data_IF_328516329020
#
_entry.id   IF_328516329020
#
_cell.length_a   1.000
_cell.length_b   1.000
_cell.length_c   1.000
_cell.angle_alpha   90.00
_cell.angle_beta   90.00
_cell.angle_gamma   90.00
#
_symmetry.space_group_name_H-M   'P 1'
#
loop_
_entity.id
_entity.type
_entity.pdbx_description
1 polymer ?
#
# COMPACT_ATOMS: atom_id res chain seq x y z
N UNK A 1 -35.82 27.66 -2.59
CA UNK A 1 -34.77 27.65 -3.21
C UNK A 1 -34.06 26.19 -2.88
N UNK A 2 -34.26 25.29 -4.39
CA UNK A 2 -33.41 23.93 -4.06
C UNK A 2 -31.97 24.11 -3.98
N UNK A 3 -31.51 23.72 -2.95
CA UNK A 3 -29.86 23.90 -2.61
C UNK A 3 -28.96 22.71 -3.72
N UNK A 4 -28.36 23.85 -4.21
CA UNK A 4 -27.84 22.92 -5.28
C UNK A 4 -26.84 21.90 -4.98
N UNK A 5 -26.85 20.82 -5.21
CA UNK A 5 -26.14 19.79 -5.15
C UNK A 5 -25.01 19.46 -5.72
N UNK A 6 -23.97 19.49 -5.64
CA UNK A 6 -22.59 20.01 -6.24
C UNK A 6 -22.04 18.09 -5.57
N UNK A 7 -21.78 17.67 -7.17
CA UNK A 7 -20.55 16.32 -7.05
C UNK A 7 -19.89 16.18 -7.62
N UNK A 8 -18.65 15.35 -7.47
CA UNK A 8 -17.75 15.08 -8.54
C UNK A 8 -17.13 13.28 -8.22
N UNK A 9 -16.73 13.02 -9.50
CA UNK A 9 -16.85 11.83 -9.68
C UNK A 9 -15.30 11.68 -10.42
N UNK A 10 -14.13 10.86 -9.70
CA UNK A 10 -12.69 10.16 -10.10
C UNK A 10 -13.05 9.35 -10.53
N UNK A 11 -12.32 8.46 -11.64
CA UNK A 11 -11.90 7.35 -12.12
C UNK A 11 -10.49 7.28 -12.23
N UNK A 12 -9.77 6.06 -11.82
CA UNK A 12 -8.20 6.49 -11.58
C UNK A 12 -7.87 4.26 -12.43
N UNK A 13 -6.99 4.84 -13.55
CA UNK A 13 -6.62 3.48 -14.12
C UNK A 13 -5.30 3.29 -13.84
N UNK A 14 -4.70 2.53 -12.71
CA UNK A 14 -3.23 1.76 -12.62
C UNK A 14 -3.10 0.91 -13.85
N UNK A 15 -1.87 1.15 -14.45
CA UNK A 15 -0.73 -0.06 -14.91
C UNK A 15 0.19 -1.14 -14.02
N UNK A 16 0.38 -1.96 -13.82
CA UNK A 16 1.79 -2.30 -12.81
C UNK A 16 2.47 -3.17 -13.77
N UNK A 17 3.82 -2.37 -13.54
CA UNK A 17 4.75 -3.11 -14.78
C UNK A 17 6.05 -3.76 -13.58
N UNK A 18 6.31 -4.92 -14.22
CA UNK A 18 7.49 -5.56 -13.56
C UNK A 18 8.84 -5.26 -13.99
N UNK A 19 9.71 -4.84 -13.33
CA UNK A 19 11.44 -4.52 -13.53
C UNK A 19 12.01 -5.85 -13.87
N UNK A 20 12.08 -6.54 -14.85
CA UNK A 20 13.19 -7.57 -15.41
C UNK A 20 14.44 -6.98 -15.06
N UNK A 21 14.30 -8.27 -13.76
CA UNK A 21 15.70 -7.63 -12.71
C UNK A 21 16.30 -9.42 -12.63
N UNK A 22 17.30 -9.83 -13.57
CA UNK A 22 17.64 -10.90 -13.10
C UNK A 22 19.53 -10.99 -13.13
N UNK A 23 19.91 -11.67 -12.62
CA UNK A 23 21.20 -12.04 -12.57
C UNK A 23 22.57 -11.18 -13.66
N UNK A 24 21.56 -11.47 -14.93
CA UNK A 24 22.47 -10.88 -15.88
C UNK A 24 22.50 -9.19 -16.36
N UNK A 25 21.19 -8.99 -16.02
CA UNK A 25 20.54 -7.55 -15.92
C UNK A 25 21.39 -6.85 -14.56
N UNK A 26 21.72 -7.31 -13.36
CA UNK A 26 22.16 -6.71 -12.35
C UNK A 26 23.58 -7.29 -12.41
N UNK A 27 24.61 -8.05 -12.79
CA UNK A 27 26.04 -7.97 -13.34
C UNK A 27 26.02 -6.47 -14.53
N UNK A 28 25.12 -6.50 -15.39
CA UNK A 28 25.38 -5.69 -16.19
C UNK A 28 25.43 -4.16 -15.99
N UNK A 29 24.47 -3.84 -15.22
CA UNK A 29 24.24 -2.51 -14.46
C UNK A 29 25.23 -2.34 -13.70
N UNK A 30 25.81 -3.25 -12.62
CA UNK A 30 26.94 -2.98 -11.25
C UNK A 30 28.29 -2.72 -12.20
N UNK A 31 28.59 -3.44 -13.23
CA UNK A 31 29.81 -3.36 -13.91
C UNK A 31 30.13 -2.11 -14.67
N UNK A 32 28.96 -2.30 -15.81
CA UNK A 32 29.22 -1.01 -16.70
C UNK A 32 28.21 0.34 -15.95
N UNK A 33 27.54 0.45 -15.32
CA UNK A 33 26.58 2.03 -15.37
C UNK A 33 26.90 2.08 -14.02
N UNK A 34 27.06 1.30 -12.96
CA UNK A 34 26.95 1.87 -11.41
C UNK A 34 27.96 2.59 -10.90
N UNK A 35 27.40 3.73 -10.61
CA UNK A 35 28.55 4.75 -9.55
C UNK A 35 28.37 5.34 -8.67
N UNK A 36 29.05 5.66 -7.80
CA UNK A 36 28.24 6.43 -6.52
C UNK A 36 28.39 7.62 -6.77
N UNK A 37 29.48 8.08 -7.44
CA UNK A 37 29.32 9.76 -7.76
C UNK A 37 28.78 9.70 -8.83
N UNK A 38 27.64 9.93 -9.07
CA UNK A 38 27.21 10.44 -10.92
C UNK A 38 27.27 11.73 -10.89
N UNK A 39 27.40 12.35 -10.58
CA UNK A 39 27.77 13.98 -11.02
C UNK A 39 29.80 13.80 -11.61
N UNK A 40 30.30 12.80 -10.84
CA UNK A 40 31.64 12.89 -11.38
C UNK A 40 32.28 11.87 -12.49
N UNK A 41 30.92 11.12 -12.74
CA UNK A 41 30.98 9.81 -13.86
C UNK A 41 30.16 10.32 -14.83
N UNK A 42 30.21 11.36 -15.43
CA UNK A 42 29.11 11.72 -16.55
C UNK A 42 28.94 11.06 -17.27
N UNK A 43 30.01 10.21 -17.95
CA UNK A 43 30.36 9.28 -19.17
C UNK A 43 29.35 8.00 -18.89
N UNK A 44 29.41 7.21 -17.44
CA UNK A 44 28.65 6.49 -17.29
C UNK A 44 26.64 6.40 -17.24
N UNK A 45 26.93 7.52 -16.48
CA UNK A 45 25.36 7.98 -16.63
C UNK A 45 24.61 8.00 -18.08
N UNK A 46 25.76 9.07 -18.70
CA UNK A 46 25.26 8.98 -20.04
C UNK A 46 25.53 7.85 -21.29
N UNK A 47 25.74 6.69 -21.39
CA UNK A 47 26.04 5.83 -21.89
C UNK A 47 24.48 4.80 -20.78
N UNK A 48 24.54 5.12 -20.02
CA UNK A 48 23.03 4.22 -19.30
C UNK A 48 22.31 4.45 -19.89
N UNK A 49 21.63 6.18 -19.63
CA UNK A 49 20.53 6.85 -20.46
C UNK A 49 20.76 6.44 -22.12
N UNK A 50 21.52 6.34 -22.61
CA UNK A 50 21.34 5.53 -24.29
C UNK A 50 21.20 4.02 -24.37
N UNK A 51 21.20 3.55 -23.09
CA UNK A 51 21.17 1.77 -23.26
C UNK A 51 19.61 2.04 -22.87
N UNK A 52 18.31 1.90 -23.88
CA UNK A 52 17.41 1.02 -24.03
C UNK A 52 17.11 -0.17 -23.96
N UNK A 53 17.73 -1.19 -23.74
CA UNK A 53 17.68 -2.88 -24.11
C UNK A 53 17.92 -3.04 -22.60
N UNK A 54 18.72 -2.75 -21.93
CA UNK A 54 18.85 -3.46 -20.05
C UNK A 54 17.84 -3.45 -19.54
N UNK A 55 16.99 -2.76 -19.53
CA UNK A 55 16.07 -2.67 -18.42
C UNK A 55 14.35 -2.75 -19.03
N UNK A 56 13.63 -4.15 -19.45
CA UNK A 56 12.97 -4.59 -19.60
C UNK A 56 11.97 -4.75 -18.48
N UNK A 57 10.62 -3.87 -19.36
CA UNK A 57 9.38 -3.51 -18.38
C UNK A 57 8.47 -4.74 -18.59
N UNK A 58 7.73 -6.07 -18.03
CA UNK A 58 6.70 -6.15 -18.37
C UNK A 58 5.16 -6.31 -17.55
N UNK A 59 4.55 -6.26 -18.61
CA UNK A 59 3.31 -5.36 -17.99
C UNK A 59 2.96 -6.72 -17.06
N UNK A 60 2.23 -6.73 -16.01
CA UNK A 60 1.71 -7.46 -15.00
C UNK A 60 -0.08 -7.22 -15.41
N UNK A 61 -0.40 -6.13 -15.34
CA UNK A 61 -1.70 -5.73 -15.32
C UNK A 61 -2.38 -4.35 -14.96
N UNK A 62 -3.49 -4.45 -15.32
CA UNK A 62 -4.16 -3.29 -14.38
C UNK A 62 -5.14 -3.43 -13.33
N UNK A 63 -5.63 -2.12 -12.42
CA UNK A 63 -6.82 -2.00 -12.22
C UNK A 63 -7.68 -0.49 -12.59
N UNK A 64 -8.85 -0.26 -12.10
CA UNK A 64 -9.55 0.95 -12.25
C UNK A 64 -10.60 0.45 -11.11
N UNK A 65 -10.60 1.78 -10.31
CA UNK A 65 -11.01 2.45 -9.47
C UNK A 65 -11.96 3.24 -9.45
N UNK A 66 -12.85 3.88 -8.87
CA UNK A 66 -13.80 4.93 -9.18
C UNK A 66 -14.11 5.49 -7.43
N UNK A 67 -14.16 6.84 -7.43
CA UNK A 67 -14.71 7.47 -5.64
C UNK A 67 -15.60 8.87 -6.52
N UNK A 68 -16.56 8.87 -5.68
CA UNK A 68 -17.25 10.37 -5.65
C UNK A 68 -17.85 10.39 -4.86
N UNK A 69 -18.13 12.17 -4.22
CA UNK A 69 -18.61 12.63 -3.28
C UNK A 69 -19.50 13.39 -4.10
N UNK A 70 -20.62 13.75 -3.05
CA UNK A 70 -21.62 14.82 -3.40
C UNK A 70 -21.41 15.76 -2.19
N UNK A 71 -21.64 17.08 -1.78
CA UNK A 71 -22.06 18.16 -0.83
C UNK A 71 -23.44 19.04 -1.30
N UNK A 72 -23.77 19.29 0.01
CA UNK A 72 -25.08 20.43 -0.16
C UNK A 72 -24.02 21.63 -0.37
N UNK A 73 -24.52 22.65 -1.61
CA UNK A 73 -23.64 23.99 -1.33
C UNK A 73 -23.74 24.88 -0.33
N UNK A 74 -21.78 24.96 0.11
CA UNK A 74 -21.62 26.43 0.97
C UNK A 74 -20.93 25.62 2.05
N UNK A 75 -21.07 23.99 2.33
CA UNK A 75 -20.47 23.25 3.40
C UNK A 75 -18.89 23.22 2.92
N UNK A 76 -18.56 22.80 2.00
CA UNK A 76 -17.33 22.21 1.30
C UNK A 76 -16.83 23.03 0.33
N UNK A 77 -15.62 23.42 -0.05
CA UNK A 77 -14.95 24.05 -1.53
C UNK A 77 -15.00 23.18 -2.32
N UNK A 78 -15.07 23.60 -3.59
CA UNK A 78 -14.64 22.98 -4.76
C UNK A 78 -13.84 21.80 -4.69
N UNK A 79 -12.14 22.79 -4.42
CA UNK A 79 -10.95 22.27 -4.31
C UNK A 79 -10.98 21.28 -3.40
N UNK A 80 -11.18 21.39 -2.08
CA UNK A 80 -11.16 20.70 -1.13
C UNK A 80 -12.11 19.45 -1.51
N UNK A 81 -13.27 19.05 -2.38
CA UNK A 81 -13.87 18.05 -2.82
C UNK A 81 -13.31 17.07 -3.75
N UNK A 82 -12.67 18.12 -4.70
CA UNK A 82 -12.11 17.49 -5.74
C UNK A 82 -10.12 16.84 -5.20
N UNK A 83 -9.57 17.30 -4.82
CA UNK A 83 -8.64 17.17 -3.86
C UNK A 83 -8.60 15.73 -2.70
N UNK A 84 -9.76 15.70 -1.81
CA UNK A 84 -10.76 14.81 -1.42
C UNK A 84 -10.90 13.35 -2.36
N UNK A 85 -11.75 13.49 -3.30
CA UNK A 85 -12.01 12.82 -4.25
C UNK A 85 -10.82 11.98 -5.12
N UNK A 86 -10.01 12.94 -5.35
CA UNK A 86 -8.98 12.22 -6.35
C UNK A 86 -7.64 11.20 -5.41
N UNK A 87 -7.72 11.92 -3.94
CA UNK A 87 -6.80 10.94 -3.15
C UNK A 87 -7.46 9.97 -2.57
N UNK A 88 -8.69 10.19 -2.22
CA UNK A 88 -9.14 8.57 -2.10
C UNK A 88 -9.52 7.83 -3.14
N UNK A 89 -9.66 8.00 -4.29
CA UNK A 89 -9.63 7.43 -5.71
C UNK A 89 -8.52 6.66 -6.16
N UNK A 90 -7.02 7.13 -5.66
CA UNK A 90 -5.74 6.59 -6.07
C UNK A 90 -5.62 5.74 -4.61
N UNK A 91 -5.62 6.02 -3.31
CA UNK A 91 -5.78 5.37 -2.29
C UNK A 91 -6.20 4.05 -2.48
N UNK A 92 -7.73 4.37 -2.96
CA UNK A 92 -8.63 2.84 -3.46
C UNK A 92 -7.68 1.69 -4.33
N UNK A 93 -7.30 2.86 -5.41
CA UNK A 93 -6.38 2.26 -6.68
C UNK A 93 -5.70 1.00 -6.44
N UNK A 94 -4.26 2.04 -5.75
CA UNK A 94 -3.18 1.41 -4.85
C UNK A 94 -3.89 0.03 -3.74
N UNK A 95 -4.80 -0.05 -3.01
CA UNK A 95 -5.52 -1.02 -2.14
C UNK A 95 -5.86 -2.04 -3.44
N UNK A 96 -7.03 -1.89 -4.62
CA UNK A 96 -6.97 -2.64 -5.06
C UNK A 96 -6.14 -3.48 -6.06
N UNK A 97 -4.79 -2.72 -6.59
CA UNK A 97 -3.71 -3.34 -6.94
C UNK A 97 -3.03 -4.42 -5.67
N UNK A 98 -2.80 -3.90 -4.92
CA UNK A 98 -2.41 -4.82 -3.42
C UNK A 98 -3.28 -5.93 -3.72
N UNK A 99 -4.49 -5.83 -3.65
CA UNK A 99 -5.20 -6.88 -3.54
C UNK A 99 -5.30 -8.00 -4.82
N UNK A 100 -4.99 -7.66 -5.89
CA UNK A 100 -5.04 -8.50 -7.01
C UNK A 100 -3.89 -9.16 -7.43
N UNK A 101 -2.79 -8.06 -7.06
CA UNK A 101 -1.13 -8.75 -7.52
C UNK A 101 -0.64 -8.97 -6.75
N UNK A 102 -0.29 -10.46 -6.49
CA UNK A 102 0.27 -11.46 -5.05
C UNK A 102 1.60 -10.24 -5.14
N UNK A 103 2.37 -9.57 -6.50
CA UNK A 103 4.04 -9.22 -6.36
C UNK A 103 3.66 -7.75 -5.90
N UNK A 104 2.58 -7.13 -5.48
CA UNK A 104 2.61 -5.70 -4.95
C UNK A 104 1.90 -5.45 -3.81
N UNK A 105 1.57 -7.07 -2.97
CA UNK A 105 1.03 -7.08 -1.73
C UNK A 105 2.16 -6.59 -0.47
N UNK A 106 1.40 -5.51 0.13
CA UNK A 106 2.77 -5.36 1.13
C UNK A 106 2.22 -5.80 2.06
N UNK A 107 3.61 -5.79 3.39
CA UNK A 107 3.47 -6.30 4.45
C UNK A 107 3.67 -5.32 5.24
N UNK A 108 3.10 -5.14 6.73
CA UNK A 108 2.48 -4.23 7.18
C UNK A 108 3.59 -4.89 8.61
N UNK A 109 3.95 -4.34 9.62
CA UNK A 109 4.74 -4.66 11.08
C UNK A 109 3.51 -4.95 12.47
N UNK A 110 3.54 -5.57 13.13
CA UNK A 110 3.28 -5.46 14.47
C UNK A 110 4.00 -4.38 14.83
N UNK A 111 2.70 -3.43 15.32
CA UNK A 111 3.42 -2.51 16.58
C UNK A 111 3.20 -3.32 18.08
N UNK A 112 2.49 -3.53 18.30
CA UNK A 112 2.27 -4.49 19.44
C UNK A 112 1.26 -5.58 19.34
N UNK A 113 1.73 -6.01 20.57
CA UNK A 113 1.14 -7.56 20.25
C UNK A 113 0.10 -7.59 21.84
N UNK A 114 -0.16 -6.70 22.56
CA UNK A 114 -0.74 -6.67 24.02
C UNK A 114 -1.34 -4.94 23.60
N UNK A 115 -2.37 -4.93 23.27
CA UNK A 115 -3.20 -5.16 22.05
C UNK A 115 -2.27 -5.20 21.15
N UNK A 116 -2.87 -6.36 20.25
CA UNK A 116 -2.50 -6.38 18.77
C UNK A 116 -3.29 -5.30 18.05
N UNK A 117 -1.79 -4.58 17.32
CA UNK A 117 -2.10 -3.63 16.61
C UNK A 117 -1.15 -3.54 15.25
N UNK A 118 -1.61 -2.88 14.29
CA UNK A 118 -0.92 -2.67 13.40
C UNK A 118 -0.98 -1.41 12.51
N UNK A 119 -0.20 -0.10 11.97
CA UNK A 119 -0.56 0.35 10.97
C UNK A 119 -1.27 0.48 9.75
N UNK A 120 -2.35 -0.39 9.76
CA UNK A 120 -2.85 -0.37 8.70
C UNK A 120 -4.51 -0.13 8.75
N UNK A 121 -5.47 0.27 7.95
CA UNK A 121 -6.41 0.95 7.98
C UNK A 121 -7.75 0.63 7.60
N UNK A 122 -8.53 1.60 7.16
CA UNK A 122 -9.52 1.68 5.69
C UNK A 122 -8.73 2.59 4.68
N UNK A 123 -8.19 2.68 4.53
CA UNK A 123 -7.12 3.06 3.76
C UNK A 123 -6.20 1.76 2.67
N UNK A 124 -6.13 0.66 3.54
CA UNK A 124 -6.05 -0.20 2.78
C UNK A 124 -6.90 -1.17 2.27
N UNK A 125 -8.00 -0.42 2.46
CA UNK A 125 -9.46 -1.26 1.94
C UNK A 125 -9.79 -2.40 3.00
N UNK A 126 -9.52 -2.34 4.91
CA UNK A 126 -9.46 -3.18 5.85
C UNK A 126 -10.95 -3.16 5.82
N UNK A 127 -11.27 -4.37 6.22
CA UNK A 127 -12.78 -4.52 6.94
C UNK A 127 -12.79 -5.65 7.41
N UNK A 128 -14.01 -5.81 8.48
CA UNK A 128 -15.01 -6.79 9.21
C UNK A 128 -13.99 -8.17 8.76
N UNK A 129 -14.33 -8.24 7.36
CA UNK A 129 -13.98 -9.67 6.95
C UNK A 129 -12.66 -9.71 6.81
N UNK A 130 -11.73 -9.49 6.72
CA UNK A 130 -10.56 -9.06 5.82
C UNK A 130 -9.61 -10.22 7.10
N UNK A 131 -8.92 -11.10 6.85
CA UNK A 131 -7.75 -12.29 7.66
C UNK A 131 -6.76 -11.64 7.22
N UNK A 132 -5.54 -11.56 8.21
CA UNK A 132 -4.05 -11.25 7.91
C UNK A 132 -3.58 -12.91 8.28
N UNK A 133 -2.45 -13.23 7.68
CA UNK A 133 -1.10 -13.97 8.12
C UNK A 133 -0.46 -13.21 9.03
N UNK A 134 0.05 -13.99 10.02
CA UNK A 134 1.21 -13.51 10.82
C UNK A 134 2.50 -14.41 10.25
N UNK A 135 3.30 -13.19 10.20
CA UNK A 135 4.72 -14.13 9.08
C UNK A 135 6.28 -13.49 9.96
N UNK A 136 7.06 -14.68 10.19
CA UNK A 136 8.39 -14.29 11.07
C UNK A 136 9.11 -14.74 9.80
N UNK A 137 10.04 -13.72 10.02
CA UNK A 137 11.32 -13.46 9.34
C UNK A 137 12.19 -14.69 9.38
N UNK A 138 12.42 -15.17 8.61
CA UNK A 138 13.41 -16.47 8.42
C UNK A 138 14.44 -16.86 7.92
N UNK A 139 16.11 -17.08 8.16
CA UNK A 139 16.60 -16.98 7.24
C UNK A 139 16.97 -18.57 6.52
N UNK A 140 17.16 -18.08 5.03
CA UNK A 140 17.25 -19.42 4.35
C UNK A 140 18.96 -19.75 5.13
N UNK A 141 19.24 -21.35 4.46
CA UNK A 141 20.46 -21.91 3.96
C UNK A 141 21.54 -20.99 3.62
N UNK A 142 21.07 -19.73 2.40
CA UNK A 142 21.88 -19.19 2.26
C UNK A 142 21.86 -17.58 2.26
N UNK A 143 21.58 -17.02 3.94
CA UNK A 143 21.12 -16.03 4.59
C UNK A 143 20.01 -15.21 3.80
N UNK A 144 19.19 -15.49 2.75
CA UNK A 144 17.91 -14.85 2.72
C UNK A 144 17.01 -14.59 2.87
N UNK A 145 16.59 -13.40 3.50
CA UNK A 145 15.25 -13.58 4.69
C UNK A 145 14.22 -14.34 3.91
N UNK A 146 13.53 -15.30 3.86
CA UNK A 146 12.12 -15.79 3.93
C UNK A 146 11.28 -15.55 5.44
N UNK A 147 9.63 -15.95 4.82
CA UNK A 147 8.85 -15.49 5.10
C UNK A 147 7.91 -17.00 5.77
N UNK A 148 7.98 -17.24 6.87
CA UNK A 148 7.31 -18.42 7.51
C UNK A 148 5.92 -17.77 7.79
N UNK A 149 4.97 -18.19 7.51
CA UNK A 149 3.36 -17.92 8.35
C UNK A 149 3.28 -18.87 9.58
N UNK A 150 3.06 -18.08 10.75
CA UNK A 150 3.33 -18.60 11.70
C UNK A 150 1.52 -18.34 12.78
N UNK A 151 0.88 -17.78 12.21
CA UNK A 151 -0.42 -17.07 12.75
C UNK A 151 -1.12 -17.02 11.86
N UNK A 152 -3.02 -16.84 12.07
CA UNK A 152 -3.58 -15.76 11.78
C UNK A 152 -4.33 -14.81 12.82
N UNK A 153 -4.68 -13.60 11.91
CA UNK A 153 -5.46 -12.49 12.92
C UNK A 153 -6.44 -12.11 12.02
N UNK A 154 -7.48 -11.16 12.43
CA UNK A 154 -8.39 -10.32 12.20
C UNK A 154 -9.05 -9.13 12.83
N UNK A 155 -9.41 -8.30 12.11
CA UNK A 155 -10.22 -6.64 12.52
C UNK A 155 -10.59 -7.19 13.38
N UNK A 156 -10.67 -6.43 14.85
CA UNK A 156 -11.88 -6.51 15.62
C UNK A 156 -12.81 -5.18 15.42
N UNK A 157 -13.91 -5.49 15.06
CA UNK A 157 -15.26 -4.65 14.85
C UNK A 157 -15.31 -3.68 15.74
N UNK A 158 -15.47 -2.50 14.82
CA UNK A 158 -15.25 -0.89 15.67
C UNK A 158 -14.04 -0.71 15.96
N UNK A 159 -13.40 -1.29 15.72
CA UNK A 159 -11.41 -1.22 16.08
C UNK A 159 -10.59 -0.92 14.58
N UNK A 160 -11.15 -0.52 13.71
CA UNK A 160 -10.39 -0.28 12.50
C UNK A 160 -9.97 0.68 12.25
N UNK A 161 -9.24 1.51 11.97
CA UNK A 161 -8.43 2.62 11.81
C UNK A 161 -8.54 3.15 10.60
N UNK A 162 -9.52 4.33 10.68
CA UNK A 162 -9.72 5.41 9.43
C UNK A 162 -8.67 6.37 9.40
N UNK A 163 -7.79 5.72 8.38
CA UNK A 163 -6.59 6.87 8.01
C UNK A 163 -6.38 7.40 6.96
N UNK A 164 -8.01 7.16 6.02
CA UNK A 164 -7.82 7.89 4.82
C UNK A 164 -8.17 9.43 4.61
N UNK A 165 -7.54 10.06 4.08
CA UNK A 165 -7.28 11.53 3.71
C UNK A 165 -9.10 11.96 4.21
N UNK A 166 -8.40 13.01 5.30
CA UNK A 166 -9.58 13.85 5.63
C UNK A 166 -10.65 13.27 6.39
N UNK A 167 -10.23 12.19 7.09
CA UNK A 167 -10.84 11.32 8.17
C UNK A 167 -11.31 12.12 8.92
N UNK A 168 -10.72 12.82 10.05
CA UNK A 168 -10.89 13.20 10.83
C UNK A 168 -11.87 14.29 11.45
N UNK A 169 -12.10 15.06 9.41
CA UNK A 169 -13.20 15.86 9.06
C UNK A 169 -14.62 15.64 9.22
N UNK A 170 -14.33 13.98 8.96
CA UNK A 170 -15.68 13.16 9.29
C UNK A 170 -16.81 12.50 10.11
N UNK A 171 -15.17 12.43 11.40
CA UNK A 171 -15.60 12.14 13.30
C UNK A 171 -16.33 13.09 13.79
N UNK A 172 -17.59 13.24 14.47
CA UNK A 172 -18.25 13.77 15.11
C UNK A 172 -18.06 13.55 16.65
N UNK A 173 -17.21 12.38 17.02
CA UNK A 173 -17.04 12.36 18.79
C UNK A 173 -16.11 11.15 19.77
N UNK A 174 -15.32 10.35 18.15
CA UNK A 174 -15.17 9.14 19.42
C UNK A 174 -13.33 9.10 19.34
N UNK A 175 -12.73 8.98 20.29
CA UNK A 175 -11.44 8.75 20.55
C UNK A 175 -10.49 8.31 18.85
N UNK A 176 -9.73 9.06 18.11
CA UNK A 176 -9.10 8.88 17.01
C UNK A 176 -7.85 7.43 17.23
N UNK A 177 -8.57 6.43 16.72
CA UNK A 177 -7.68 5.30 16.60
C UNK A 177 -6.71 5.59 16.20
N UNK A 178 -5.31 5.19 16.32
CA UNK A 178 -4.10 5.54 15.70
C UNK A 178 -3.06 4.32 15.26
N UNK A 179 -3.97 3.42 14.92
CA UNK A 179 -3.98 1.99 14.27
C UNK A 179 -5.24 0.87 14.66
N UNK A 180 -5.69 0.32 13.86
CA UNK A 180 -6.27 -0.98 13.72
C UNK A 180 -5.72 -2.04 14.96
N UNK A 181 -6.83 -2.64 15.33
CA UNK A 181 -7.28 -4.02 16.40
C UNK A 181 -7.40 -5.14 15.93
N UNK A 182 -6.18 -6.07 16.41
CA UNK A 182 -6.57 -7.49 15.82
C UNK A 182 -6.75 -8.24 17.20
N UNK A 183 -7.77 -9.32 16.64
CA UNK A 183 -7.46 -10.43 17.21
C UNK A 183 -7.06 -11.75 17.15
N UNK A 184 -6.37 -12.29 17.55
CA UNK A 184 -5.71 -13.92 17.00
C UNK A 184 -6.59 -14.77 16.66
N UNK A 185 -6.81 -15.11 15.71
CA UNK A 185 -7.80 -16.54 15.19
C UNK A 185 -6.52 -17.73 15.23
N UNK A 186 -5.52 -18.01 15.43
CA UNK A 186 -4.57 -19.23 15.56
C UNK A 186 -3.33 -18.39 15.30
N UNK A 187 -2.11 -19.61 15.95
CA UNK A 187 -0.78 -19.28 15.78
C UNK A 187 -0.62 -19.79 17.22
N UNK A 188 1.25 -19.42 17.68
CA UNK A 188 1.64 -19.46 18.50
C UNK A 188 2.25 -17.81 18.88
N UNK A 189 2.89 -17.39 19.69
CA UNK A 189 3.39 -15.96 20.41
C UNK A 189 3.74 -15.32 19.44
N UNK A 190 2.74 -14.17 19.05
CA UNK A 190 3.21 -13.25 18.35
C UNK A 190 4.45 -12.14 18.98
N UNK A 191 5.09 -11.61 18.64
CA UNK A 191 6.07 -10.21 18.88
C UNK A 191 6.26 -9.13 18.03
N UNK A 192 6.25 -7.83 18.50
CA UNK A 192 6.29 -6.25 17.58
C UNK A 192 7.62 -6.52 16.32
N UNK A 193 7.34 -6.43 15.46
CA UNK A 193 8.01 -6.60 14.55
C UNK A 193 7.90 -7.33 13.25
N UNK A 194 7.04 -8.53 13.67
CA UNK A 194 6.10 -9.95 12.61
C UNK A 194 5.11 -9.07 11.54
N UNK A 195 5.38 -9.25 10.79
CA UNK A 195 4.66 -8.73 9.62
C UNK A 195 3.61 -9.56 9.15
N UNK A 196 2.76 -9.04 9.27
CA UNK A 196 0.92 -9.41 8.68
C UNK A 196 1.26 -9.08 7.27
N UNK A 197 0.21 -10.09 6.87
CA UNK A 197 -0.46 -9.44 5.01
C UNK A 197 -1.50 -10.21 4.91
N UNK A 198 -2.27 -9.77 4.62
CA UNK A 198 -3.92 -9.93 4.00
C UNK A 198 -3.50 -11.27 2.89
N UNK A 199 -4.38 -12.11 3.65
CA UNK A 199 -5.14 -13.45 3.12
C UNK A 199 -5.45 -13.40 1.92
N UNK A 200 -6.17 -13.80 1.00
CA UNK A 200 -6.94 -14.38 -0.54
C UNK A 200 -7.92 -14.79 0.39
#
# INVERSE_FOLDING_TARGET
>A
MLDKVKGFRVKVTSHLFRLKWDEETSNTFYSEYYTENPDEDADKVSEFKGDNDLFKMEYVGSVTSTSSKTSISGVTTNEQMIRKVCTRALDKNIADLQHKFADFRIKAPLISVEPLKAYVGMKEDINEKSRYEVLEAVPDDRGVTTYKRVGLIKPIKGKIWDNRFMADEEKTTEAALDGTLFEKISGKDFYPGMLIRETK
#
